data_IF_590303350860
#
_entry.id   IF_590303350860
#
_cell.length_a   1.000
_cell.length_b   1.000
_cell.length_c   1.000
_cell.angle_alpha   90.00
_cell.angle_beta   90.00
_cell.angle_gamma   90.00
#
_symmetry.space_group_name_H-M   'P 1'
#
loop_
_entity.id
_entity.type
_entity.pdbx_description
1 polymer ?
#
# COMPACT_ATOMS: atom_id res chain seq x y z
N UNK A 1 13.88 -11.22 17.77
CA UNK A 1 14.02 -10.80 16.69
C UNK A 1 13.07 -9.47 17.03
N UNK A 2 13.53 -8.72 16.45
CA UNK A 2 13.32 -7.14 16.06
C UNK A 2 12.56 -7.08 14.72
N UNK A 3 11.96 -5.99 14.55
CA UNK A 3 11.69 -5.66 13.49
C UNK A 3 11.95 -5.60 12.24
N UNK A 4 13.64 -5.09 12.41
CA UNK A 4 14.80 -5.12 11.26
C UNK A 4 15.28 -6.22 11.17
N UNK A 5 14.93 -7.37 11.69
CA UNK A 5 15.74 -8.55 11.09
C UNK A 5 13.96 -9.13 10.00
N UNK A 6 13.10 -8.78 9.80
CA UNK A 6 12.39 -9.10 8.88
C UNK A 6 11.66 -8.59 8.08
N UNK A 7 12.12 -7.27 8.25
CA UNK A 7 11.77 -6.12 6.94
C UNK A 7 12.28 -6.28 5.82
N UNK A 8 11.10 -6.14 4.21
CA UNK A 8 11.78 -6.22 3.67
C UNK A 8 12.03 -4.64 3.18
N UNK A 9 12.75 -5.01 2.31
CA UNK A 9 13.95 -3.20 2.20
C UNK A 9 13.75 -2.89 0.35
N UNK A 10 13.26 -4.02 -0.21
CA UNK A 10 12.89 -3.70 -1.50
C UNK A 10 11.57 -3.70 -1.76
N UNK A 11 10.75 -3.00 -1.68
CA UNK A 11 9.52 -2.25 -1.96
C UNK A 11 9.71 -1.46 -2.63
N UNK A 12 7.99 -1.03 -3.29
CA UNK A 12 7.44 -0.22 -4.17
C UNK A 12 7.44 1.15 -2.90
N UNK A 13 7.72 2.05 -3.37
CA UNK A 13 7.36 3.60 -2.78
C UNK A 13 7.04 4.56 -3.87
N UNK A 14 6.57 5.59 -3.76
CA UNK A 14 5.81 6.46 -4.33
C UNK A 14 5.63 8.22 -4.05
N UNK A 15 5.98 8.83 -4.79
CA UNK A 15 6.28 10.48 -3.76
C UNK A 15 4.27 10.29 -3.71
N UNK A 16 3.98 11.49 -2.73
CA UNK A 16 2.12 12.18 -2.64
C UNK A 16 1.92 12.66 -4.03
N UNK A 17 3.18 13.48 -4.49
CA UNK A 17 2.84 14.32 -5.70
C UNK A 17 2.67 13.23 -6.91
N UNK A 18 3.28 11.97 -7.02
CA UNK A 18 2.80 11.61 -8.36
C UNK A 18 1.34 11.44 -8.77
N UNK A 19 1.43 10.86 -9.94
CA UNK A 19 0.30 10.84 -10.52
C UNK A 19 -0.34 9.74 -10.49
N UNK A 20 -2.07 9.43 -10.40
CA UNK A 20 -2.43 8.55 -9.99
C UNK A 20 -2.49 7.08 -11.24
N UNK A 21 -2.05 7.53 -12.13
CA UNK A 21 -1.71 6.83 -13.10
C UNK A 21 -0.31 6.49 -12.96
N UNK A 22 0.87 7.21 -12.83
CA UNK A 22 2.17 6.45 -12.45
C UNK A 22 1.77 5.41 -11.48
N UNK A 23 1.21 5.77 -10.32
CA UNK A 23 0.67 4.33 -9.44
C UNK A 23 0.33 3.17 -10.01
N UNK A 24 -0.67 3.40 -10.52
CA UNK A 24 -0.89 2.04 -11.41
C UNK A 24 0.03 1.35 -12.04
N UNK A 25 0.59 2.16 -12.65
CA UNK A 25 2.17 1.34 -13.34
C UNK A 25 2.95 0.45 -12.86
N UNK A 26 3.19 1.48 -11.52
CA UNK A 26 4.03 0.43 -10.61
C UNK A 26 3.54 -0.47 -9.97
N UNK A 27 2.23 -0.36 -9.53
CA UNK A 27 1.74 -1.76 -8.86
C UNK A 27 1.32 -2.80 -10.13
N UNK A 28 1.30 -2.21 -11.00
CA UNK A 28 1.23 -3.24 -12.25
C UNK A 28 2.63 -3.98 -12.39
N UNK A 29 3.07 -3.37 -12.41
CA UNK A 29 4.49 -3.81 -12.61
C UNK A 29 5.44 -4.91 -11.34
N UNK A 30 5.03 -4.13 -10.21
CA UNK A 30 5.72 -4.88 -9.01
C UNK A 30 4.87 -6.22 -8.60
N UNK A 31 3.27 -5.99 -9.34
CA UNK A 31 2.02 -7.00 -8.54
C UNK A 31 1.61 -7.69 -9.60
N UNK A 32 1.33 -7.27 -10.68
CA UNK A 32 0.59 -7.86 -11.91
C UNK A 32 0.49 -8.92 -12.43
N UNK A 33 1.77 -9.67 -11.75
CA UNK A 33 1.76 -11.27 -11.89
C UNK A 33 1.49 -12.03 -10.87
N UNK A 34 1.01 -13.07 -11.25
CA UNK A 34 0.24 -14.06 -9.91
C UNK A 34 1.21 -14.81 -9.92
N UNK A 35 2.45 -14.47 -9.89
CA UNK A 35 3.28 -15.56 -8.94
C UNK A 35 3.69 -14.68 -7.75
N UNK A 36 3.54 -13.70 -7.52
CA UNK A 36 3.58 -12.99 -6.34
C UNK A 36 3.20 -13.78 -4.85
N UNK A 37 2.81 -14.46 -4.60
CA UNK A 37 1.84 -14.54 -3.64
C UNK A 37 2.18 -14.25 -2.02
N UNK A 38 2.97 -13.54 -2.41
CA UNK A 38 3.78 -13.29 -0.43
C UNK A 38 3.24 -11.59 -0.26
N UNK A 39 2.71 -10.95 -1.17
CA UNK A 39 2.39 -9.81 -0.73
C UNK A 39 1.30 -9.27 -1.32
N UNK A 40 0.32 -8.25 -0.02
CA UNK A 40 -0.80 -7.63 -0.68
C UNK A 40 -0.25 -6.19 -1.75
N UNK A 41 -1.20 -6.15 -2.92
CA UNK A 41 -0.38 -4.93 -3.83
C UNK A 41 -0.91 -3.53 -2.57
N UNK A 42 0.22 -3.15 -3.38
CA UNK A 42 0.04 -1.49 -2.48
C UNK A 42 1.69 -0.96 -2.43
N UNK A 43 1.17 0.56 -1.89
CA UNK A 43 2.51 1.49 -2.72
C UNK A 43 2.85 1.96 -1.08
N UNK A 44 4.12 2.23 -0.70
CA UNK A 44 4.47 2.93 0.66
C UNK A 44 4.20 4.60 0.11
N UNK A 45 3.48 5.41 0.20
CA UNK A 45 3.18 7.19 -0.24
C UNK A 45 4.58 7.66 0.72
N UNK A 46 5.56 8.23 -0.34
CA UNK A 46 5.81 9.02 0.50
C UNK A 46 6.31 10.71 0.50
N UNK A 47 7.18 11.35 1.53
CA UNK A 47 6.87 13.31 0.81
C UNK A 47 8.03 13.32 0.48
N UNK A 48 8.59 14.39 0.01
CA UNK A 48 10.08 14.61 -0.46
C UNK A 48 11.44 14.78 0.68
N UNK A 49 11.26 14.19 1.58
CA UNK A 49 11.83 13.53 2.39
C UNK A 49 11.80 12.36 2.83
N UNK A 50 11.30 11.65 1.86
CA UNK A 50 11.14 10.03 2.44
C UNK A 50 10.45 9.46 3.93
N UNK A 51 9.35 10.64 4.26
CA UNK A 51 8.56 10.70 5.35
C UNK A 51 7.58 9.91 4.94
N UNK A 52 6.92 8.66 6.06
CA UNK A 52 5.74 8.13 5.51
C UNK A 52 4.97 9.26 5.99
N UNK A 53 3.27 9.33 4.50
CA UNK A 53 2.29 10.16 4.49
C UNK A 53 0.61 8.77 4.00
N UNK A 54 1.37 7.57 3.93
CA UNK A 54 0.26 7.36 3.68
C UNK A 54 0.58 5.58 3.15
N UNK A 55 -0.89 5.16 1.90
CA UNK A 55 -0.31 4.10 1.70
C UNK A 55 -1.46 4.18 0.68
N UNK A 56 -1.05 3.45 -0.68
CA UNK A 56 -1.99 3.63 -2.30
C UNK A 56 -2.20 2.29 -2.06
N UNK A 57 -3.56 1.19 -1.90
CA UNK A 57 -3.58 0.54 -2.41
C UNK A 57 -4.52 0.48 -3.71
N UNK A 58 -5.04 -1.20 -4.32
CA UNK A 58 -5.92 -1.31 -5.35
C UNK A 58 -7.52 -1.02 -5.01
N UNK A 59 -7.53 -1.38 -3.22
CA UNK A 59 -9.28 -0.64 -2.78
C UNK A 59 -8.94 0.82 -2.98
N UNK A 60 -8.20 1.32 -2.16
CA UNK A 60 -8.23 2.81 -2.38
C UNK A 60 -8.28 3.77 -4.25
N UNK A 61 -7.70 2.79 -5.15
CA UNK A 61 -7.96 2.98 -6.56
C UNK A 61 -9.23 2.57 -6.59
N UNK A 62 -9.94 1.80 -6.51
CA UNK A 62 -11.37 0.83 -6.86
C UNK A 62 -12.19 2.32 -6.22
N UNK A 63 -11.92 2.30 -5.03
CA UNK A 63 -12.70 3.56 -4.17
C UNK A 63 -13.20 5.28 -5.19
N UNK A 64 -11.86 5.39 -5.28
CA UNK A 64 -11.69 6.53 -6.03
C UNK A 64 -13.11 6.52 -7.60
N UNK A 65 -12.08 5.43 -8.23
CA UNK A 65 -13.27 4.97 -9.50
C UNK A 65 -14.65 4.85 -9.19
N UNK A 66 -15.00 4.35 -8.09
CA UNK A 66 -16.75 3.74 -7.73
C UNK A 66 -17.12 5.89 -7.48
N UNK A 67 -16.26 6.14 -6.75
CA UNK A 67 -16.87 7.96 -6.33
C UNK A 67 -16.71 8.68 -7.58
N UNK A 68 -15.89 8.32 -8.85
CA UNK A 68 -16.02 9.30 -9.94
C UNK A 68 -17.14 8.76 -11.06
N UNK A 69 -17.16 7.55 -10.39
CA UNK A 69 -18.41 6.96 -11.43
C UNK A 69 -20.13 7.30 -10.98
N UNK A 70 -20.33 7.61 -9.48
CA UNK A 70 -21.11 8.31 -9.16
C UNK A 70 -21.64 9.72 -9.11
N UNK A 71 -20.37 10.21 -8.97
CA UNK A 71 -20.49 11.91 -9.58
C UNK A 71 -21.11 12.30 -10.70
N UNK A 72 -20.54 11.43 -11.85
CA UNK A 72 -20.72 11.28 -12.91
C UNK A 72 -22.07 11.08 -13.48
N UNK A 73 -22.52 10.03 -12.62
CA UNK A 73 -24.34 9.82 -12.95
C UNK A 73 -23.98 8.45 -14.10
N UNK A 74 -22.67 8.02 -14.11
CA UNK A 74 -22.13 6.76 -15.38
C UNK A 74 -22.12 5.54 -14.47
N UNK A 75 -22.87 5.30 -13.21
CA UNK A 75 -22.55 4.36 -12.21
C UNK A 75 -23.87 3.37 -13.34
N UNK A 76 -24.98 3.29 -13.56
CA UNK A 76 -25.70 2.88 -14.54
C UNK A 76 -25.50 2.37 -15.55
N UNK A 77 -24.64 2.43 -16.31
CA UNK A 77 -24.39 2.41 -17.63
C UNK A 77 -22.70 1.96 -18.05
N UNK A 78 -22.97 0.40 -17.65
CA UNK A 78 -21.87 -0.04 -18.28
C UNK A 78 -21.42 -0.55 -19.43
N UNK A 79 -20.97 0.49 -20.45
CA UNK A 79 -20.30 -0.37 -21.68
C UNK A 79 -18.87 -0.18 -21.71
N UNK A 80 -18.26 -0.24 -22.51
CA UNK A 80 -16.94 -0.77 -22.60
C UNK A 80 -16.15 0.79 -22.91
N UNK A 81 -16.59 2.10 -23.36
CA UNK A 81 -16.72 3.56 -23.15
C UNK A 81 -16.32 3.63 -21.43
N UNK A 82 -17.28 3.28 -20.49
CA UNK A 82 -17.17 3.77 -19.17
C UNK A 82 -15.90 3.36 -18.91
N UNK A 83 -15.21 2.13 -18.74
CA UNK A 83 -14.08 2.63 -17.96
C UNK A 83 -12.75 3.40 -18.45
N UNK A 84 -12.37 3.12 -19.50
CA UNK A 84 -11.60 4.04 -20.57
C UNK A 84 -12.35 6.05 -19.91
N UNK A 85 -12.99 6.23 -19.70
CA UNK A 85 -13.66 7.37 -19.13
C UNK A 85 -13.60 7.51 -17.73
N UNK A 86 -13.44 6.39 -17.08
CA UNK A 86 -13.60 6.54 -15.40
C UNK A 86 -12.09 6.99 -15.24
N UNK A 87 -11.29 5.71 -15.96
CA UNK A 87 -9.43 6.08 -16.11
C UNK A 87 -9.24 7.40 -16.45
N UNK A 88 -9.74 7.61 -17.39
CA UNK A 88 -9.34 9.36 -18.17
C UNK A 88 -9.30 10.15 -16.98
N UNK A 89 -10.62 10.00 -15.74
CA UNK A 89 -10.66 11.32 -14.83
C UNK A 89 -10.22 11.32 -14.15
N UNK A 90 -9.82 10.17 -13.58
CA UNK A 90 -8.44 9.93 -12.42
C UNK A 90 -7.31 9.79 -12.69
N UNK A 91 -6.52 9.48 -13.39
CA UNK A 91 -5.58 9.31 -14.36
C UNK A 91 -4.24 10.06 -13.90
N UNK A 92 -5.05 11.55 -13.98
CA UNK A 92 -4.32 12.49 -13.74
C UNK A 92 -4.31 13.48 -12.21
N UNK A 93 -5.52 12.91 -11.10
CA UNK A 93 -5.20 13.15 -10.01
C UNK A 93 -3.96 13.08 -9.29
N UNK A 94 -3.59 13.43 -8.25
CA UNK A 94 -2.39 12.97 -7.67
C UNK A 94 -2.90 12.18 -6.96
N UNK A 95 -1.57 11.36 -6.33
CA UNK A 95 -1.52 10.43 -5.05
C UNK A 95 -2.07 10.91 -3.72
N UNK A 96 -1.39 12.31 -3.67
CA UNK A 96 -2.01 12.72 -2.49
C UNK A 96 -3.66 12.95 -2.25
N UNK A 97 -4.53 12.84 -3.55
CA UNK A 97 -6.03 13.48 -3.35
C UNK A 97 -6.63 12.20 -3.21
N UNK A 98 -6.22 10.90 -3.39
CA UNK A 98 -6.93 9.62 -2.93
C UNK A 98 -6.20 8.72 -2.52
N UNK A 99 -5.41 8.84 -1.96
CA UNK A 99 -4.43 7.78 -0.53
C UNK A 99 -5.17 7.87 0.44
N UNK A 100 -5.14 6.74 1.34
CA UNK A 100 -5.13 6.73 2.92
C UNK A 100 -4.04 6.98 3.50
N UNK A 101 -4.42 8.16 4.02
CA UNK A 101 -3.15 8.42 5.07
C UNK A 101 -3.34 8.51 6.40
N UNK A 102 -2.41 7.64 6.63
CA UNK A 102 -1.59 6.84 7.49
C UNK A 102 -0.30 7.08 8.07
N UNK A 103 -0.05 7.18 9.32
CA UNK A 103 1.12 8.29 9.68
C UNK A 103 1.62 6.48 10.62
N UNK A 104 1.31 5.48 10.71
CA UNK A 104 1.35 3.85 11.54
C UNK A 104 2.30 3.77 11.34
N UNK A 105 3.62 3.10 11.59
CA UNK A 105 4.97 2.95 11.49
C UNK A 105 5.08 2.53 12.67
N UNK A 106 6.32 1.36 12.70
CA UNK A 106 7.15 0.82 13.59
C UNK A 106 8.36 1.17 13.40
N UNK A 107 9.50 1.61 14.63
CA UNK A 107 11.09 1.40 14.50
C UNK A 107 11.96 -0.22 14.15
N UNK A 108 12.81 -0.14 13.86
CA UNK A 108 13.62 -1.37 13.22
C UNK A 108 14.04 -1.97 14.64
N UNK A 109 13.83 -1.36 15.78
CA UNK A 109 13.72 -2.11 17.35
C UNK A 109 12.49 -2.66 17.78
N UNK A 110 11.39 -2.45 17.04
CA UNK A 110 10.02 -3.09 17.45
C UNK A 110 10.36 -4.49 17.63
N UNK A 111 9.80 -4.93 18.76
CA UNK A 111 9.30 -6.60 18.93
C UNK A 111 8.19 -6.68 17.84
N UNK A 112 8.12 -8.10 17.37
CA UNK A 112 7.49 -8.78 16.78
C UNK A 112 6.07 -8.64 17.85
N UNK A 113 5.75 -8.80 18.45
CA UNK A 113 4.60 -9.21 19.61
C UNK A 113 3.93 -7.54 19.60
N UNK A 114 4.86 -6.68 19.63
CA UNK A 114 3.78 -5.27 19.25
C UNK A 114 3.53 -4.88 18.08
N UNK A 115 4.24 -5.30 16.97
CA UNK A 115 4.19 -5.32 15.50
C UNK A 115 2.74 -5.96 15.44
N UNK A 116 3.06 -7.29 15.75
CA UNK A 116 1.54 -8.41 15.72
C UNK A 116 0.22 -7.14 16.41
N UNK A 117 0.54 -7.02 17.45
CA UNK A 117 -0.72 -6.22 17.96
C UNK A 117 -1.61 -4.89 17.14
N UNK A 118 -0.31 -4.27 16.04
CA UNK A 118 -0.78 -3.15 15.58
C UNK A 118 -1.60 -3.80 14.34
N UNK A 119 -0.94 -5.22 13.51
CA UNK A 119 -1.95 -5.85 12.44
C UNK A 119 -3.35 -6.04 13.08
N UNK A 120 -3.03 -6.53 14.28
CA UNK A 120 -4.73 -6.84 14.78
C UNK A 120 -5.09 -5.88 14.74
N UNK A 121 -5.00 -5.01 15.67
CA UNK A 121 -5.75 -3.90 16.11
C UNK A 121 -6.35 -3.02 14.89
N UNK A 122 -5.44 -2.71 13.58
CA UNK A 122 -5.62 -2.12 12.52
C UNK A 122 -6.26 -2.87 11.58
N UNK A 123 -5.97 -4.11 11.36
CA UNK A 123 -5.86 -4.75 10.05
C UNK A 123 -5.06 -4.44 8.92
N UNK A 124 -4.33 -3.64 9.16
CA UNK A 124 -3.31 -3.05 8.11
C UNK A 124 -2.56 -5.02 7.45
N UNK A 125 -2.41 -4.35 5.90
CA UNK A 125 -1.70 -5.40 4.96
C UNK A 125 -0.36 -5.64 5.08
N UNK A 126 0.33 -4.63 5.70
CA UNK A 126 1.43 -4.37 5.79
C UNK A 126 1.95 -3.20 6.85
N UNK A 127 3.08 -2.97 7.34
CA UNK A 127 3.36 -1.63 8.46
C UNK A 127 4.48 -1.24 8.00
N UNK A 128 4.75 0.08 7.56
CA UNK A 128 6.40 0.57 7.25
C UNK A 128 7.26 0.51 8.64
N UNK A 129 8.82 0.45 8.38
CA UNK A 129 9.35 0.75 9.41
C UNK A 129 10.14 2.24 9.36
N UNK A 130 10.34 2.75 10.24
CA UNK A 130 11.52 4.03 9.71
C UNK A 130 12.17 3.87 10.40
N UNK A 131 13.30 5.12 9.95
CA UNK A 131 14.74 5.22 11.06
C UNK A 131 15.14 6.77 10.60
N UNK A 132 14.77 7.30 11.99
CA UNK A 132 14.71 8.93 11.67
C UNK A 132 13.49 10.04 10.64
N UNK A 133 12.77 9.19 11.16
CA UNK A 133 11.31 9.78 10.49
C UNK A 133 11.23 9.00 8.68
N UNK A 134 12.21 8.49 8.10
CA UNK A 134 12.63 7.94 6.98
C UNK A 134 11.84 6.52 6.61
N UNK A 135 10.97 6.23 5.55
CA UNK A 135 10.75 4.99 5.26
C UNK A 135 11.93 4.10 5.18
N UNK A 136 12.12 3.01 5.63
CA UNK A 136 13.71 2.33 5.66
C UNK A 136 13.40 0.22 5.22
N UNK A 137 11.69 0.30 5.13
CA UNK A 137 11.49 -1.22 5.24
C UNK A 137 10.15 -1.29 5.46
N UNK A 138 9.27 -2.37 5.05
CA UNK A 138 7.94 -3.00 5.06
C UNK A 138 8.18 -4.38 5.97
N UNK A 139 7.01 -4.18 6.64
CA UNK A 139 6.38 -6.07 6.91
C UNK A 139 5.37 -6.02 6.51
N UNK A 140 5.10 -7.28 6.16
CA UNK A 140 4.06 -7.90 6.02
C UNK A 140 3.17 -8.47 6.63
N UNK A 141 2.05 -8.47 6.87
CA UNK A 141 1.48 -9.49 7.60
C UNK A 141 1.86 -10.86 7.60
N UNK A 142 1.56 -11.31 6.66
CA UNK A 142 2.49 -13.24 6.03
C UNK A 142 3.79 -13.14 7.05
N UNK A 143 4.93 -12.57 6.20
CA UNK A 143 5.87 -12.64 6.76
C UNK A 143 6.13 -12.72 8.48
N UNK A 144 5.47 -11.88 8.75
CA UNK A 144 5.44 -11.91 10.45
C UNK A 144 4.98 -13.03 10.59
N UNK A 145 3.67 -13.32 10.49
CA UNK A 145 3.29 -14.75 11.21
C UNK A 145 4.54 -15.85 10.89
N UNK A 146 4.96 -15.80 9.76
CA UNK A 146 6.03 -16.92 9.30
C UNK A 146 7.29 -16.99 10.40
N UNK A 147 7.96 -15.68 10.92
CA UNK A 147 8.60 -15.52 11.50
C UNK A 147 8.77 -15.81 13.18
N UNK A 148 7.28 -15.58 13.30
CA UNK A 148 7.12 -15.88 15.13
C UNK A 148 6.49 -17.47 14.58
N UNK A 149 5.98 -17.94 14.16
CA UNK A 149 5.83 -18.90 13.99
C UNK A 149 6.15 -20.27 13.60
N UNK A 150 7.94 -19.97 13.13
CA UNK A 150 8.65 -20.87 12.48
C UNK A 150 8.42 -22.12 12.62
N UNK A 151 8.25 -22.26 14.30
CA UNK A 151 8.09 -23.63 14.86
C UNK A 151 7.10 -24.85 14.67
N UNK A 152 6.15 -23.89 14.26
CA UNK A 152 4.92 -24.50 13.61
C UNK A 152 5.13 -24.95 12.09
N UNK A 153 6.27 -24.47 11.54
CA UNK A 153 6.14 -25.45 10.08
C UNK A 153 7.60 -26.14 9.81
N UNK A 154 7.51 -26.67 11.20
CA UNK A 154 8.86 -27.46 11.21
C UNK A 154 8.32 -29.03 11.93
#
# INVERSE_FOLDING_TARGET
MIARDIMITDFPMISLHASVGDAVRILHKNFGDESYMNAAPGLVVVNENGELTGILSPLTILRALGAEANETGRSRDENPGLYANLCGSIKGKRVMDIMDWQAISVTEDARLLDVAALFVSNRFQRIPVVRDSKVVGVIYRSRLLFAMAESLLT
#
